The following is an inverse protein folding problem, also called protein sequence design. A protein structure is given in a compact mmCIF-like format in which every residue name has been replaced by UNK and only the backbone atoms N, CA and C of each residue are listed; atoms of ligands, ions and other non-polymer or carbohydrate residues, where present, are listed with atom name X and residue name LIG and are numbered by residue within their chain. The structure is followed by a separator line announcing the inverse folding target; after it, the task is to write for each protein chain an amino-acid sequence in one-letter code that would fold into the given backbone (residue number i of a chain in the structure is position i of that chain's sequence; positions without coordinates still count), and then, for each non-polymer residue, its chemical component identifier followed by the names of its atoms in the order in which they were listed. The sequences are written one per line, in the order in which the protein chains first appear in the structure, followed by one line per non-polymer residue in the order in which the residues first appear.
data_IF_132501502701
#
_entry.id   IF_132501502701
#
_cell.length_a   1.000
_cell.length_b   1.000
_cell.length_c   1.000
_cell.angle_alpha   90.00
_cell.angle_beta   90.00
_cell.angle_gamma   90.00
#
_symmetry.space_group_name_H-M   'P 1'
#
loop_
_entity.id
_entity.type
_entity.pdbx_description
1 polymer ?
#
# COMPACT_ATOMS: atom_id res chain seq x y z
N UNK A 1 11.50 -17.06 3.89
CA UNK A 1 10.90 -16.13 5.04
C UNK A 1 9.62 -15.65 4.71
N UNK A 2 8.23 -16.01 4.34
CA UNK A 2 7.22 -15.49 4.33
C UNK A 2 6.91 -14.05 4.79
N UNK A 3 6.35 -12.93 3.49
CA UNK A 3 5.51 -11.49 4.12
C UNK A 3 4.66 -11.95 5.13
N UNK A 4 4.24 -11.60 6.27
CA UNK A 4 3.34 -11.37 7.41
C UNK A 4 2.34 -10.59 7.11
N UNK A 5 0.97 -10.15 6.69
CA UNK A 5 0.41 -8.82 6.45
C UNK A 5 -0.37 -8.55 7.51
N UNK A 6 0.17 -7.71 8.35
CA UNK A 6 -0.56 -6.94 9.58
C UNK A 6 -2.18 -6.22 9.51
N UNK A 7 -2.02 -5.56 8.43
CA UNK A 7 -2.69 -4.90 7.71
C UNK A 7 -3.12 -4.14 6.66
N UNK A 8 -4.09 -4.07 6.66
CA UNK A 8 -4.56 -3.36 4.95
C UNK A 8 -5.00 -2.29 4.85
N UNK A 9 -4.69 -1.38 4.22
CA UNK A 9 -5.64 0.10 3.72
C UNK A 9 -6.17 -0.13 2.29
N UNK A 10 -7.76 0.14 2.12
CA UNK A 10 -8.32 0.13 0.84
C UNK A 10 -9.52 1.27 0.32
N UNK A 11 -9.79 1.40 -0.62
CA UNK A 11 -10.33 2.12 -1.16
C UNK A 11 -11.87 1.88 -0.81
N UNK A 12 -12.84 2.65 -0.47
CA UNK A 12 -14.02 2.77 0.05
C UNK A 12 -14.78 1.94 -1.04
N UNK A 13 -14.22 1.29 -2.77
CA UNK A 13 -15.02 0.93 -3.33
C UNK A 13 -14.66 -0.53 -3.32
N UNK A 14 -13.63 -0.85 -2.29
CA UNK A 14 -13.20 -2.40 -1.92
C UNK A 14 -13.94 -2.76 -0.78
N UNK A 15 -15.20 -1.57 -0.68
CA UNK A 15 -15.24 -2.17 0.63
C UNK A 15 -16.70 -3.67 0.56
N UNK A 16 -16.35 -4.37 1.16
CA UNK A 16 -16.95 -5.76 0.71
C UNK A 16 -16.77 -6.63 2.38
N UNK A 17 -17.76 -7.22 2.22
CA UNK A 17 -17.63 -8.33 3.58
C UNK A 17 -16.56 -9.07 3.00
N UNK A 18 -16.64 -9.97 1.60
CA UNK A 18 -15.63 -11.03 1.29
C UNK A 18 -14.13 -10.65 1.41
N UNK A 19 -13.99 -9.34 1.27
CA UNK A 19 -12.16 -8.94 1.25
C UNK A 19 -12.07 -8.83 3.12
N UNK A 20 -12.95 -8.91 3.43
CA UNK A 20 -12.91 -8.41 5.03
C UNK A 20 -12.28 -10.04 5.22
N UNK A 21 -13.33 -10.64 5.41
CA UNK A 21 -13.14 -12.13 5.21
C UNK A 21 -11.55 -12.81 4.96
N UNK A 22 -11.21 -12.34 3.21
CA UNK A 22 -9.94 -12.95 3.14
C UNK A 22 -8.84 -12.46 3.63
N UNK A 23 -9.08 -10.81 4.08
CA UNK A 23 -7.83 -10.21 4.98
C UNK A 23 -7.71 -10.91 6.54
N UNK A 24 -9.08 -11.13 6.93
CA UNK A 24 -8.79 -11.70 8.19
C UNK A 24 -7.95 -13.57 8.45
N UNK A 25 -8.51 -14.44 7.34
CA UNK A 25 -8.33 -15.47 6.98
C UNK A 25 -6.60 -16.05 6.94
N UNK A 26 -6.31 -13.83 6.40
CA UNK A 26 -4.69 -14.00 6.55
C UNK A 26 -3.42 -13.41 7.55
N UNK A 27 -4.35 -13.53 8.86
CA UNK A 27 -4.31 -12.94 9.83
C UNK A 27 -3.84 -11.52 10.20
N UNK A 28 -4.94 -10.88 8.83
CA UNK A 28 -4.53 -9.54 8.78
C UNK A 28 -5.76 -8.67 9.19
N UNK A 29 -5.68 -7.20 8.92
CA UNK A 29 -6.69 -6.35 9.62
C UNK A 29 -7.15 -5.34 8.38
N UNK A 30 -8.24 -5.38 7.98
CA UNK A 30 -8.67 -4.43 6.51
C UNK A 30 -9.24 -3.28 7.39
N UNK A 31 -9.01 -2.01 6.89
CA UNK A 31 -9.41 -1.04 6.99
C UNK A 31 -9.96 -0.15 6.03
N UNK A 32 -11.22 -0.15 5.69
CA UNK A 32 -12.05 0.65 4.72
C UNK A 32 -13.03 1.22 4.76
N UNK A 33 -13.38 2.83 4.96
CA UNK A 33 -14.13 3.45 5.05
C UNK A 33 -15.44 2.63 4.99
N UNK A 34 -16.53 2.75 5.36
CA UNK A 34 -17.79 2.47 5.24
C UNK A 34 -18.79 3.45 4.63
N UNK A 35 -19.32 3.13 3.70
CA UNK A 35 -20.67 3.50 3.07
C UNK A 35 -21.36 3.95 4.05
N UNK A 36 -22.54 5.27 4.21
CA UNK A 36 -23.83 5.92 5.13
C UNK A 36 -24.85 4.97 5.18
N UNK A 37 -25.57 4.30 3.99
CA UNK A 37 -26.11 3.33 3.98
C UNK A 37 -25.75 1.71 4.24
N UNK A 38 -24.32 1.52 5.03
CA UNK A 38 -24.07 0.44 5.54
C UNK A 38 -24.43 0.02 7.10
N UNK A 39 -24.88 -1.06 7.23
CA UNK A 39 -25.57 -1.73 8.48
C UNK A 39 -24.55 -3.01 8.93
N UNK A 40 -24.36 -2.63 10.33
CA UNK A 40 -24.13 -3.89 10.93
C UNK A 40 -24.51 -5.55 11.15
N UNK A 41 -25.81 -5.23 10.33
CA UNK A 41 -26.56 -6.26 9.97
C UNK A 41 -26.21 -7.54 8.86
N UNK A 42 -26.16 -9.44 9.17
CA UNK A 42 -26.50 -9.70 7.82
C UNK A 42 -24.77 -10.24 7.84
N UNK A 43 -24.13 -9.17 7.92
CA UNK A 43 -22.66 -9.63 7.11
C UNK A 43 -21.22 -10.59 7.56
N UNK A 44 -21.73 -11.27 8.72
CA UNK A 44 -20.73 -11.81 9.24
C UNK A 44 -20.03 -11.35 10.56
N UNK A 45 -18.88 -11.82 11.32
CA UNK A 45 -18.56 -11.72 12.31
C UNK A 45 -17.60 -10.26 12.58
N UNK A 46 -16.78 -10.44 11.59
CA UNK A 46 -15.87 -9.71 10.98
C UNK A 46 -16.22 -7.84 11.08
N UNK A 47 -17.51 -8.06 10.08
CA UNK A 47 -17.78 -6.75 9.43
C UNK A 47 -18.60 -5.93 10.38
N UNK A 48 -19.45 -6.98 11.67
CA UNK A 48 -19.57 -6.12 12.88
C UNK A 48 -18.80 -5.66 13.33
N UNK A 49 -17.60 -6.29 13.64
CA UNK A 49 -16.56 -5.77 14.25
C UNK A 49 -15.80 -5.14 13.57
N UNK A 50 -15.74 -4.50 12.59
CA UNK A 50 -14.76 -3.69 11.96
C UNK A 50 -15.88 -2.06 11.84
N UNK A 51 -17.07 -2.53 11.48
CA UNK A 51 -18.31 -1.10 11.08
C UNK A 51 -18.63 -0.69 12.59
N UNK A 52 -18.58 -1.48 14.05
CA UNK A 52 -18.71 -0.89 14.98
C UNK A 52 -17.11 0.04 15.23
N UNK A 53 -16.13 -0.89 15.29
CA UNK A 53 -14.50 0.12 15.35
C UNK A 53 -14.55 1.23 14.57
N UNK A 54 -15.55 1.30 13.34
CA UNK A 54 -15.45 2.45 12.74
C UNK A 54 -16.70 3.55 13.05
N UNK A 55 -17.31 3.00 13.55
CA UNK A 55 -18.50 3.37 14.41
C UNK A 55 -17.85 4.56 16.00
N UNK A 56 -17.79 3.96 16.40
CA UNK A 56 -17.19 4.28 17.88
C UNK A 56 -15.85 4.60 18.23
N UNK A 57 -14.77 4.08 17.70
CA UNK A 57 -13.85 4.43 17.69
C UNK A 57 -12.90 4.87 16.32
N UNK A 58 -13.82 5.71 15.89
CA UNK A 58 -13.52 6.58 14.82
C UNK A 58 -11.99 7.03 14.27
N UNK A 59 -11.60 7.88 15.39
CA UNK A 59 -10.30 8.44 15.07
C UNK A 59 -9.19 7.44 15.07
N UNK A 60 -9.06 6.48 15.31
CA UNK A 60 -7.96 5.63 15.75
C UNK A 60 -8.47 4.24 14.36
N UNK A 61 -9.61 4.54 14.25
CA UNK A 61 -10.04 3.52 12.68
C UNK A 61 -9.27 4.39 11.33
N UNK A 62 -9.80 5.84 10.94
CA UNK A 62 -8.79 6.74 10.61
C UNK A 62 -7.37 6.70 10.67
N UNK A 63 -6.18 6.88 11.88
CA UNK A 63 -5.09 6.40 11.65
C UNK A 63 -4.41 5.38 11.13
N UNK A 64 -4.96 4.00 10.83
CA UNK A 64 -5.16 3.18 10.10
C UNK A 64 -5.16 3.25 9.23
N UNK A 65 -6.37 3.72 8.17
CA UNK A 65 -6.70 4.45 6.90
C UNK A 65 -5.86 5.48 6.56
N UNK A 66 -5.11 6.16 7.35
CA UNK A 66 -4.43 7.49 6.60
C UNK A 66 -3.01 6.44 5.75
N UNK A 67 -2.75 5.47 6.27
CA UNK A 67 -1.76 4.75 5.46
C UNK A 67 -1.87 4.69 4.09
N UNK A 68 -3.11 4.80 3.38
CA UNK A 68 -3.16 4.66 1.94
C UNK A 68 -3.40 5.86 1.34
N UNK A 69 -2.55 7.28 1.81
CA UNK A 69 -2.20 8.50 0.99
C UNK A 69 -0.64 8.28 0.82
N UNK A 70 0.12 7.29 1.66
CA UNK A 70 1.27 7.18 0.77
C UNK A 70 0.92 6.75 -0.50
N UNK A 71 0.29 5.44 -0.83
CA UNK A 71 0.37 5.22 -2.90
C UNK A 71 -0.13 6.63 -3.08
N UNK A 72 -0.93 7.09 -2.50
CA UNK A 72 -1.57 8.26 -3.82
C UNK A 72 -0.13 9.33 -3.82
N UNK A 73 0.68 9.09 -2.92
CA UNK A 73 1.77 10.34 -3.00
C UNK A 73 2.95 9.61 -4.10
N UNK A 74 2.93 8.46 -3.59
CA UNK A 74 4.25 7.58 -4.74
C UNK A 74 3.55 7.68 -6.13
N UNK A 75 2.07 7.51 -6.22
CA UNK A 75 1.79 7.82 -7.74
C UNK A 75 1.82 8.75 -8.31
N UNK A 76 1.35 9.77 -7.38
CA UNK A 76 1.76 11.35 -7.70
C UNK A 76 2.86 11.65 -8.24
N UNK A 77 4.32 11.45 -7.22
CA UNK A 77 5.32 11.30 -7.27
C UNK A 77 5.90 10.86 -8.58
N UNK A 78 5.37 9.78 -9.32
CA UNK A 78 5.88 8.65 -9.97
C UNK A 78 5.31 9.75 -11.79
N UNK A 79 4.38 10.06 -11.08
CA UNK A 79 3.52 11.16 -12.54
C UNK A 79 3.92 12.22 -12.98
N UNK A 80 4.49 12.90 -11.63
CA UNK A 80 5.20 14.25 -11.53
C UNK A 80 6.61 13.86 -12.28
N UNK A 81 7.27 12.92 -11.93
CA UNK A 81 8.76 12.63 -12.50
C UNK A 81 8.63 11.81 -13.68
N UNK A 82 7.88 11.06 -14.19
CA UNK A 82 7.83 10.17 -15.35
C UNK A 82 7.00 10.87 -16.21
N UNK A 83 5.57 11.55 -16.42
CA UNK A 83 4.64 11.75 -16.77
C UNK A 83 3.37 10.93 -16.86
N UNK A 84 1.84 11.32 -16.86
CA UNK A 84 1.09 10.40 -16.46
C UNK A 84 0.63 9.58 -18.22
N UNK A 85 1.07 10.02 -18.84
CA UNK A 85 1.22 9.05 -20.47
C UNK A 85 1.86 8.09 -20.46
N UNK A 86 1.10 6.73 -20.90
CA UNK A 86 1.56 5.84 -21.43
C UNK A 86 1.50 5.92 -23.47
N UNK A 87 2.61 4.96 -23.97
CA UNK A 87 2.69 5.16 -24.86
C UNK A 87 2.82 3.96 -26.46
N UNK A 88 2.69 3.32 -25.61
CA UNK A 88 2.55 2.05 -26.15
C UNK A 88 0.92 2.10 -26.72
N UNK A 89 0.82 0.93 -27.58
CA UNK A 89 -0.73 0.59 -28.04
C UNK A 89 -1.22 -0.93 -27.35
N UNK A 90 -0.02 -1.57 -27.46
CA UNK A 90 -0.45 -2.69 -26.90
C UNK A 90 -0.64 -2.71 -25.19
N UNK A 91 -1.90 -3.78 -24.71
CA UNK A 91 -1.91 -3.62 -23.06
C UNK A 91 -1.25 -4.01 -22.48
N UNK A 92 -0.57 -5.57 -22.92
CA UNK A 92 0.75 -5.75 -22.21
C UNK A 92 2.14 -5.58 -22.31
N UNK A 93 2.10 -4.14 -23.20
CA UNK A 93 2.67 -3.15 -23.71
C UNK A 93 2.99 -2.20 -22.94
N UNK A 94 1.49 -1.56 -22.61
CA UNK A 94 1.24 -0.51 -21.51
C UNK A 94 1.63 -0.70 -19.95
N UNK A 95 1.23 -1.97 -19.72
CA UNK A 95 1.19 -2.84 -18.44
C UNK A 95 3.24 -2.35 -18.20
N UNK A 96 3.74 -3.78 -18.97
CA UNK A 96 5.28 -3.30 -19.40
C UNK A 96 5.88 -2.20 -18.92
N UNK A 97 5.40 -1.17 -19.41
CA UNK A 97 5.69 0.62 -19.37
C UNK A 97 5.84 1.03 -18.17
N UNK A 98 4.42 0.80 -17.59
CA UNK A 98 3.78 1.59 -16.33
C UNK A 98 5.06 0.67 -15.38
N UNK A 99 5.16 -0.81 -15.26
CA UNK A 99 5.82 -1.12 -14.39
C UNK A 99 7.33 -0.67 -14.24
N UNK A 100 7.87 -0.66 -15.79
CA UNK A 100 9.28 0.31 -15.75
C UNK A 100 9.31 1.48 -15.27
N UNK A 101 8.26 2.33 -15.24
CA UNK A 101 8.24 3.54 -14.46
C UNK A 101 8.22 3.38 -12.91
N UNK A 102 7.44 2.02 -12.25
CA UNK A 102 7.58 2.27 -10.56
C UNK A 102 8.94 1.79 -10.28
N UNK A 103 9.58 0.69 -11.31
CA UNK A 103 10.99 0.62 -11.01
C UNK A 103 11.52 1.75 -11.05
N UNK A 104 12.12 2.40 -11.88
CA UNK A 104 12.79 3.90 -12.22
C UNK A 104 12.86 4.52 -11.13
N UNK A 105 11.07 4.73 -10.27
CA UNK A 105 10.83 5.55 -9.11
C UNK A 105 11.74 5.15 -7.83
N UNK A 106 11.69 3.86 -7.82
CA UNK A 106 12.21 3.43 -6.36
C UNK A 106 13.54 3.38 -7.11
N UNK A 107 14.28 3.38 -7.61
CA UNK A 107 15.96 3.50 -8.06
C UNK A 107 15.92 4.95 -7.70
N UNK A 108 15.37 6.19 -8.08
CA UNK A 108 15.52 7.41 -8.62
C UNK A 108 15.91 7.71 -6.45
N UNK A 109 14.52 7.07 -6.03
CA UNK A 109 14.12 7.49 -4.25
C UNK A 109 15.60 6.76 -3.70
N UNK A 110 15.90 5.83 -4.11
CA UNK A 110 17.59 4.98 -2.91
C UNK A 110 18.39 5.98 -3.77
N UNK A 111 19.03 6.52 -4.68
CA UNK A 111 19.68 7.12 -4.96
C UNK A 111 19.47 8.91 -4.33
N UNK A 112 18.45 9.19 -4.17
CA UNK A 112 17.84 10.51 -3.32
C UNK A 112 18.34 10.04 -1.61
N UNK A 113 18.23 9.21 -1.48
CA UNK A 113 18.09 8.83 0.34
C UNK A 113 19.54 8.75 0.34
N UNK A 114 20.41 7.83 -0.93
CA UNK A 114 21.83 8.07 -0.55
C UNK A 114 22.37 9.27 -0.83
N UNK A 115 21.98 10.33 -1.35
CA UNK A 115 22.93 11.69 -1.14
C UNK A 115 22.28 12.23 0.19
N UNK A 116 21.47 12.03 0.77
CA UNK A 116 20.32 12.81 1.26
C UNK A 116 21.22 12.57 3.22
N UNK A 117 21.18 10.98 3.19
CA UNK A 117 21.84 10.20 4.24
C UNK A 117 23.52 10.41 4.21
N UNK A 118 23.96 10.75 3.40
CA UNK A 118 25.68 10.23 3.61
C UNK A 118 26.03 9.33 3.59
N UNK A 119 25.39 8.11 3.29
CA UNK A 119 25.10 6.80 3.41
C UNK A 119 25.62 6.37 2.47
N UNK A 120 26.93 5.42 2.00
CA UNK A 120 26.91 4.78 0.41
C UNK A 120 26.95 2.76 1.27
N UNK A 121 25.69 2.89 0.73
CA UNK A 121 25.24 1.53 0.31
C UNK A 121 26.13 0.03 0.09
N UNK A 122 27.07 0.78 -1.30
CA UNK A 122 28.18 0.04 -1.53
C UNK A 122 29.21 -0.22 -0.79
N UNK A 123 29.65 0.57 0.03
CA UNK A 123 30.80 0.30 1.49
C UNK A 123 30.12 -0.65 2.36
N UNK A 124 29.30 -0.57 2.87
CA UNK A 124 28.85 -1.38 4.45
C UNK A 124 28.37 -2.96 3.71
N UNK A 125 28.00 -3.19 2.28
CA UNK A 125 27.97 -4.82 1.85
C UNK A 125 29.38 -5.24 2.21
N UNK A 126 30.50 -4.42 1.85
CA UNK A 126 31.94 -5.32 1.68
C UNK A 126 32.23 -5.31 3.25
N UNK A 127 31.93 -4.45 4.50
CA UNK A 127 32.11 -4.79 5.78
C UNK A 127 31.60 -6.09 6.27
N UNK A 128 30.76 -6.31 5.86
CA UNK A 128 29.62 -7.25 6.42
C UNK A 128 30.35 -8.72 5.65
N UNK A 129 30.69 -8.53 4.78
CA UNK A 129 31.30 -9.70 3.77
C UNK A 129 32.69 -10.11 4.20
N UNK A 130 33.43 -9.42 4.59
CA UNK A 130 34.94 -9.43 5.45
C UNK A 130 34.99 -9.74 6.80
N UNK A 131 33.59 -10.07 7.52
CA UNK A 131 33.74 -11.16 8.97
C UNK A 131 33.17 -11.59 9.28
N UNK A 132 33.27 -12.50 8.25
CA UNK A 132 32.73 -14.04 7.93
C UNK A 132 34.20 -14.82 7.51
#
# INVERSE_FOLDING_TARGET
KNFNMEELSGDKAYLSKDNFEIVNSLNGTFYVPFKTNSKATGNGMIWKKMFHYFMLNNEDYLAHYHSRSNGESTINMLKSKFGDRVRSKNWTAQVNEVLCKVIAHNICCVIQEMNELETDFCLKSQESASNV
#
